data_IF_013194598753
#
_entry.id   IF_013194598753
#
_cell.length_a   1.000
_cell.length_b   1.000
_cell.length_c   1.000
_cell.angle_alpha   90.00
_cell.angle_beta   90.00
_cell.angle_gamma   90.00
#
_symmetry.space_group_name_H-M   'P 1'
#
loop_
_entity.id
_entity.type
_entity.pdbx_description
1 polymer ?
#
# COMPACT_ATOMS: atom_id res chain seq x y z
N UNK A 1 -13.54 30.54 -6.75
CA UNK A 1 -13.25 29.46 -6.21
C UNK A 1 -11.84 29.41 -6.14
N UNK A 2 -11.22 28.43 -4.77
CA UNK A 2 -9.75 28.38 -5.08
C UNK A 2 -9.77 26.76 -5.46
N UNK A 3 -8.97 26.58 -6.69
CA UNK A 3 -9.00 25.68 -8.00
C UNK A 3 -8.42 24.43 -6.63
N UNK A 4 -7.16 24.41 -6.23
CA UNK A 4 -6.56 23.56 -5.30
C UNK A 4 -7.53 22.65 -4.57
N UNK A 5 -7.85 23.93 -3.62
CA UNK A 5 -8.74 23.47 -2.71
C UNK A 5 -10.42 22.56 -3.11
N UNK A 6 -10.79 23.35 -4.59
CA UNK A 6 -11.78 22.40 -5.01
C UNK A 6 -11.39 20.82 -5.59
N UNK A 7 -10.04 21.24 -6.12
CA UNK A 7 -9.56 19.25 -6.90
C UNK A 7 -9.82 18.98 -5.48
N UNK A 8 -8.65 18.96 -4.40
CA UNK A 8 -9.17 18.13 -3.06
C UNK A 8 -10.55 17.63 -2.45
N UNK A 9 -11.40 18.39 -2.50
CA UNK A 9 -12.42 18.35 -2.40
C UNK A 9 -13.33 17.31 -3.00
N UNK A 10 -13.07 17.57 -4.37
CA UNK A 10 -13.28 16.34 -5.43
C UNK A 10 -12.77 15.09 -5.32
N UNK A 11 -11.49 14.96 -5.17
CA UNK A 11 -10.78 14.00 -4.66
C UNK A 11 -11.04 13.34 -3.10
N UNK A 12 -11.25 13.94 -2.39
CA UNK A 12 -12.22 13.27 -1.34
C UNK A 12 -13.55 13.05 -1.81
N UNK A 13 -14.19 13.61 -1.92
CA UNK A 13 -15.71 13.65 -2.05
C UNK A 13 -15.82 12.26 -3.43
N UNK A 14 -15.18 11.86 -4.17
CA UNK A 14 -15.33 10.89 -5.02
C UNK A 14 -14.80 9.55 -4.49
N UNK A 15 -13.57 9.58 -3.60
CA UNK A 15 -13.27 8.43 -2.50
C UNK A 15 -14.12 8.21 -1.71
N UNK A 16 -15.26 8.83 -0.86
CA UNK A 16 -16.38 8.52 -0.25
C UNK A 16 -17.57 8.20 -0.68
N UNK A 17 -17.77 8.79 -2.07
CA UNK A 17 -19.01 8.76 -2.97
C UNK A 17 -18.90 7.32 -3.53
N UNK A 18 -17.60 7.45 -4.35
CA UNK A 18 -17.45 6.34 -5.46
C UNK A 18 -16.14 4.82 -5.53
N UNK A 19 -16.33 5.16 -3.83
CA UNK A 19 -14.89 3.83 -3.48
C UNK A 19 -13.54 4.19 -4.46
N UNK A 20 -13.51 5.26 -4.75
CA UNK A 20 -12.56 5.59 -5.87
C UNK A 20 -11.30 5.43 -4.77
N UNK A 21 -9.84 5.32 -5.06
CA UNK A 21 -8.99 5.30 -4.83
C UNK A 21 -7.82 6.62 -5.24
N UNK A 22 -7.98 7.42 -4.45
CA UNK A 22 -7.28 8.65 -3.88
C UNK A 22 -5.87 8.95 -4.66
N UNK A 23 -4.85 8.33 -4.77
CA UNK A 23 -3.73 7.90 -5.80
C UNK A 23 -4.53 7.93 -7.64
N UNK A 24 -5.56 6.97 -7.79
CA UNK A 24 -6.31 6.81 -9.33
C UNK A 24 -7.35 7.86 -9.63
N UNK A 25 -7.69 8.61 -8.69
CA UNK A 25 -8.52 10.06 -8.99
C UNK A 25 -7.50 11.38 -9.03
N UNK A 26 -7.23 11.60 -8.14
CA UNK A 26 -6.12 12.76 -7.61
C UNK A 26 -5.21 13.18 -9.40
N UNK A 27 -4.86 12.67 -9.50
CA UNK A 27 -3.70 12.53 -11.21
C UNK A 27 -4.70 12.94 -11.98
N UNK A 28 -5.78 12.62 -12.07
CA UNK A 28 -6.59 13.39 -13.41
C UNK A 28 -7.56 14.40 -13.27
N UNK A 29 -7.98 14.58 -11.92
CA UNK A 29 -8.14 15.71 -11.48
C UNK A 29 -7.24 17.30 -11.74
N UNK A 30 -6.55 16.89 -10.99
CA UNK A 30 -5.53 18.23 -11.20
C UNK A 30 -5.03 18.28 -12.67
N UNK A 31 -5.28 16.84 -13.51
CA UNK A 31 -4.89 17.81 -14.89
C UNK A 31 -5.87 18.24 -15.31
N UNK A 32 -7.03 17.59 -15.26
CA UNK A 32 -8.12 18.65 -16.13
C UNK A 32 -8.57 20.17 -15.32
N UNK A 33 -8.23 20.02 -14.17
CA UNK A 33 -7.95 21.41 -13.51
C UNK A 33 -7.04 22.32 -14.18
N UNK A 34 -6.05 21.82 -14.90
CA UNK A 34 -4.86 22.46 -15.27
C UNK A 34 -3.85 22.98 -13.99
N UNK A 35 -3.72 22.05 -13.05
CA UNK A 35 -3.37 22.35 -11.93
C UNK A 35 -1.98 21.48 -11.77
N UNK A 36 -0.69 22.75 -11.97
CA UNK A 36 0.53 22.46 -11.82
C UNK A 36 1.28 22.63 -10.37
N UNK A 37 2.76 22.02 -10.47
CA UNK A 37 3.84 22.80 -9.40
C UNK A 37 3.11 23.00 -7.99
N UNK A 38 3.58 24.43 -7.64
CA UNK A 38 2.57 24.23 -6.13
C UNK A 38 1.11 24.22 -5.33
N UNK A 39 0.51 25.05 -6.82
CA UNK A 39 -1.16 24.17 -6.81
C UNK A 39 -1.19 23.05 -6.72
N UNK A 40 -1.11 22.24 -7.52
CA UNK A 40 -0.88 20.43 -7.78
C UNK A 40 -0.38 20.12 -6.58
N UNK A 41 0.21 20.96 -5.95
CA UNK A 41 1.80 19.80 -4.71
C UNK A 41 0.58 20.17 -3.31
N UNK A 42 -0.42 21.06 -3.28
CA UNK A 42 -1.17 21.75 -2.44
C UNK A 42 -2.83 21.11 -2.19
N UNK A 43 -2.83 20.68 -3.61
CA UNK A 43 -4.41 19.95 -3.61
C UNK A 43 -4.00 18.54 -2.92
N UNK A 44 -2.33 17.91 -3.58
CA UNK A 44 -2.38 16.59 -2.98
C UNK A 44 -2.18 16.49 -1.64
N UNK A 45 -1.26 17.81 -0.96
CA UNK A 45 -1.31 17.63 0.51
C UNK A 45 -2.45 17.70 1.06
N UNK A 46 -3.61 18.20 0.62
CA UNK A 46 -4.97 18.68 1.18
C UNK A 46 -5.78 17.05 1.10
N UNK A 47 -5.71 16.46 -0.44
CA UNK A 47 -6.45 15.43 -0.34
C UNK A 47 -5.97 14.40 0.88
N UNK A 48 -4.60 14.31 0.42
CA UNK A 48 -3.89 12.64 1.63
C UNK A 48 -4.19 12.62 3.01
N UNK A 49 -3.96 14.08 3.31
CA UNK A 49 -3.89 14.80 4.80
C UNK A 49 -4.75 14.62 5.07
N UNK A 50 -6.13 15.05 4.53
CA UNK A 50 -7.01 14.98 5.02
C UNK A 50 -7.84 12.87 5.33
N UNK A 51 -7.33 12.63 4.09
CA UNK A 51 -7.88 11.08 4.24
C UNK A 51 -6.83 10.18 5.28
N UNK A 52 -5.58 10.63 5.65
CA UNK A 52 -4.68 10.14 6.69
C UNK A 52 -5.10 10.47 7.88
N UNK A 53 -5.91 11.53 8.08
CA UNK A 53 -6.44 11.99 9.77
C UNK A 53 -8.06 11.99 9.76
N UNK A 54 -8.43 10.95 8.44
CA UNK A 54 -10.00 11.15 8.78
C UNK A 54 -10.53 10.75 9.84
N UNK A 55 -10.12 9.82 11.08
CA UNK A 55 -10.78 9.35 12.36
C UNK A 55 -10.97 10.41 13.06
N UNK A 56 -9.17 11.37 13.43
CA UNK A 56 -9.44 11.89 14.27
C UNK A 56 -9.96 13.51 13.71
N UNK A 57 -10.04 13.81 12.73
CA UNK A 57 -10.88 14.65 12.23
C UNK A 57 -12.43 14.22 12.34
N UNK A 58 -12.85 13.54 11.92
CA UNK A 58 -14.53 12.84 12.64
C UNK A 58 -14.89 12.74 13.91
N UNK A 59 -13.43 12.59 14.96
CA UNK A 59 -14.01 12.96 16.01
C UNK A 59 -13.58 14.24 16.76
N UNK A 60 -13.08 15.16 16.00
CA UNK A 60 -12.96 16.74 16.52
C UNK A 60 -14.43 17.13 15.92
N UNK A 61 -14.91 17.33 14.84
CA UNK A 61 -15.87 17.79 13.99
C UNK A 61 -17.34 17.22 14.72
N UNK A 62 -16.86 15.96 15.57
CA UNK A 62 -18.55 15.22 16.36
C UNK A 62 -18.18 16.52 17.48
N UNK A 63 -17.43 16.60 17.89
CA UNK A 63 -16.81 17.20 19.08
C UNK A 63 -17.38 18.71 18.74
N UNK A 64 -16.65 19.80 17.71
CA UNK A 64 -17.17 20.61 17.40
C UNK A 64 -18.15 21.31 17.21
N UNK A 65 -19.19 20.06 16.45
CA UNK A 65 -20.40 20.45 15.65
C UNK A 65 -21.51 20.02 16.87
N UNK A 66 -21.34 19.37 18.24
CA UNK A 66 -21.75 18.65 19.16
C UNK A 66 -23.27 17.92 18.72
N UNK A 67 -22.81 17.21 17.79
CA UNK A 67 -23.50 15.57 17.24
C UNK A 67 -22.79 14.93 15.92
N UNK A 68 -22.96 13.91 15.66
CA UNK A 68 -22.27 13.14 14.93
C UNK A 68 -21.95 13.50 13.34
N UNK A 69 -20.62 13.28 13.17
CA UNK A 69 -20.02 13.57 11.84
C UNK A 69 -20.81 13.22 10.85
N UNK A 70 -21.39 11.79 10.94
CA UNK A 70 -22.46 11.10 10.08
C UNK A 70 -23.33 11.95 10.08
N UNK A 71 -23.92 12.45 10.81
CA UNK A 71 -25.34 13.02 10.58
C UNK A 71 -25.21 14.48 9.40
N UNK A 72 -24.37 14.71 9.39
CA UNK A 72 -24.00 16.45 8.53
C UNK A 72 -23.74 15.33 7.23
N UNK A 73 -24.52 16.06 6.24
CA UNK A 73 -24.61 15.91 5.03
C UNK A 73 -23.42 16.14 3.99
N UNK A 74 -23.63 14.81 3.54
CA UNK A 74 -21.93 14.21 2.99
C UNK A 74 -20.94 15.49 2.27
N UNK A 75 -21.76 16.37 1.12
CA UNK A 75 -20.58 17.30 0.67
C UNK A 75 -20.23 18.05 1.45
N UNK A 76 -20.94 18.62 2.64
CA UNK A 76 -20.44 19.81 3.70
C UNK A 76 -19.57 19.16 4.75
N UNK A 77 -19.94 17.80 5.03
CA UNK A 77 -19.27 17.00 5.64
C UNK A 77 -17.59 16.89 5.29
N UNK A 78 -17.76 16.61 4.18
CA UNK A 78 -16.09 16.48 3.51
C UNK A 78 -15.14 17.97 3.22
N UNK A 79 -16.53 18.88 2.81
CA UNK A 79 -15.53 20.08 2.91
C UNK A 79 -15.12 20.48 4.33
N UNK A 80 -15.87 20.11 5.40
CA UNK A 80 -15.10 20.38 6.62
C UNK A 80 -14.41 19.88 7.45
N UNK A 81 -14.04 18.39 6.73
CA UNK A 81 -13.38 17.68 7.13
C UNK A 81 -11.60 18.10 6.55
N UNK A 82 -12.32 18.84 5.05
CA UNK A 82 -10.82 19.67 4.70
C UNK A 82 -10.20 20.62 5.19
N UNK A 83 -11.55 21.35 5.34
CA UNK A 83 -11.06 22.54 6.19
C UNK A 83 -10.53 22.65 7.42
N UNK A 84 -10.66 21.40 8.54
CA UNK A 84 -10.28 20.88 9.76
C UNK A 84 -9.15 20.46 9.30
N UNK A 85 -8.37 19.79 8.92
CA UNK A 85 -7.40 18.89 8.45
C UNK A 85 -6.02 20.41 8.12
N UNK A 86 -6.26 21.57 7.53
CA UNK A 86 -5.85 22.82 7.13
C UNK A 86 -5.67 23.49 8.22
N UNK A 87 -6.53 23.10 9.62
CA UNK A 87 -6.91 24.20 10.52
C UNK A 87 -5.94 23.54 11.45
N UNK A 88 -5.88 22.38 11.63
CA UNK A 88 -5.06 21.59 12.48
C UNK A 88 -3.48 20.89 11.87
N UNK A 89 -3.26 20.79 10.86
CA UNK A 89 -1.97 20.36 10.33
C UNK A 89 -0.93 20.70 9.49
N UNK A 90 -2.15 22.08 8.62
CA UNK A 90 -0.45 22.95 8.21
C UNK A 90 -1.02 23.91 8.17
N UNK A 91 0.14 24.65 7.75
CA UNK A 91 0.73 26.22 8.10
C UNK A 91 -0.37 27.41 7.26
N UNK A 92 -1.33 26.85 6.97
CA UNK A 92 -2.45 27.92 6.41
C UNK A 92 -3.00 28.85 7.74
N UNK A 93 -2.95 30.11 7.17
CA UNK A 93 -3.26 30.93 8.65
C UNK A 93 -4.75 30.49 8.92
N UNK A 94 -5.19 30.73 10.08
CA UNK A 94 -6.67 30.00 10.61
C UNK A 94 -8.12 30.75 9.88
N UNK A 95 -7.96 32.21 9.68
CA UNK A 95 -8.76 32.94 9.20
C UNK A 95 -9.15 32.71 7.54
N UNK A 96 -7.70 32.39 6.81
CA UNK A 96 -8.09 31.96 5.46
C UNK A 96 -8.52 30.57 5.60
N UNK A 97 -8.46 29.74 6.32
CA UNK A 97 -8.72 27.90 6.29
C UNK A 97 -10.25 28.31 6.20
N UNK A 98 -10.63 29.08 7.55
CA UNK A 98 -11.92 29.27 7.77
C UNK A 98 -12.52 29.78 6.26
N UNK A 99 -12.09 30.83 6.08
CA UNK A 99 -13.12 31.77 4.86
C UNK A 99 -13.12 30.94 3.88
N UNK A 100 -11.89 30.08 3.16
CA UNK A 100 -11.60 29.56 1.91
C UNK A 100 -12.83 28.10 1.78
N UNK A 101 -12.72 27.35 3.26
CA UNK A 101 -13.83 26.21 3.38
C UNK A 101 -15.34 26.83 3.61
N UNK A 102 -15.74 28.00 4.08
CA UNK A 102 -16.81 28.65 3.75
C UNK A 102 -17.42 28.66 2.43
N UNK A 103 -16.33 29.26 1.89
CA UNK A 103 -16.28 29.32 0.43
C UNK A 103 -16.88 28.39 -0.35
N UNK A 104 -15.90 27.32 -0.22
CA UNK A 104 -16.29 25.85 -0.11
C UNK A 104 -17.71 25.15 -0.27
N UNK A 105 -17.67 25.22 0.58
CA UNK A 105 -19.31 24.74 1.36
C UNK A 105 -20.82 25.29 0.47
N UNK A 106 -20.42 26.99 0.56
CA UNK A 106 -21.43 27.63 0.15
C UNK A 106 -21.63 27.13 -1.54
N UNK A 107 -20.68 26.50 -1.88
CA UNK A 107 -21.09 26.21 -3.89
C UNK A 107 -21.21 24.37 -3.23
N UNK A 108 -21.03 23.98 -2.17
CA UNK A 108 -21.63 22.53 -2.45
C UNK A 108 -23.09 22.36 -1.61
N UNK A 109 -23.20 22.85 -0.39
CA UNK A 109 -24.47 23.20 0.87
C UNK A 109 -24.56 24.39 0.50
N UNK A 110 -25.27 25.41 0.00
CA UNK A 110 -25.42 26.89 0.80
C UNK A 110 -25.90 26.83 1.96
N UNK A 111 -26.57 26.27 1.85
CA UNK A 111 -27.77 26.50 3.37
C UNK A 111 -26.94 26.01 4.69
N UNK A 112 -25.72 25.41 4.12
CA UNK A 112 -24.97 25.07 5.77
C UNK A 112 -23.66 25.98 6.16
N UNK A 113 -23.46 27.37 5.68
CA UNK A 113 -22.57 28.27 5.76
C UNK A 113 -22.41 28.82 7.11
N UNK A 114 -23.55 28.84 7.68
CA UNK A 114 -23.41 29.57 8.60
C UNK A 114 -22.83 28.56 9.82
N UNK A 115 -23.20 27.04 9.77
CA UNK A 115 -23.10 26.11 10.56
C UNK A 115 -21.57 25.70 10.03
N UNK A 116 -20.99 26.10 9.13
CA UNK A 116 -19.86 25.15 8.87
C UNK A 116 -18.91 26.17 9.44
N UNK A 117 -19.39 27.83 9.11
CA UNK A 117 -18.21 28.83 10.01
C UNK A 117 -18.33 28.64 11.42
N UNK A 118 -19.39 28.38 12.21
CA UNK A 118 -19.75 28.47 13.36
C UNK A 118 -18.36 26.75 13.83
N UNK A 119 -18.60 25.49 13.69
CA UNK A 119 -17.89 24.50 14.07
C UNK A 119 -16.65 24.65 13.09
N UNK A 120 -15.93 25.32 12.26
CA UNK A 120 -14.53 25.36 11.81
C UNK A 120 -13.74 26.76 13.01
N UNK A 121 -14.48 27.40 13.41
CA UNK A 121 -14.46 28.42 14.58
C UNK A 121 -14.06 27.50 15.59
N UNK A 122 -14.87 27.10 16.44
CA UNK A 122 -14.39 26.10 16.98
C UNK A 122 -13.35 25.04 17.13
N UNK A 123 -13.48 24.29 15.91
CA UNK A 123 -12.06 23.44 15.61
C UNK A 123 -10.81 24.66 15.83
N UNK A 124 -10.85 25.77 15.42
CA UNK A 124 -9.82 26.93 15.24
C UNK A 124 -9.40 27.39 16.82
N UNK A 125 -9.92 26.91 17.75
CA UNK A 125 -9.72 27.60 19.19
C UNK A 125 -8.94 26.83 20.13
N UNK A 126 -8.47 24.78 19.46
CA UNK A 126 -7.47 24.03 19.93
C UNK A 126 -6.47 24.29 18.93
N UNK A 127 -5.26 23.29 18.93
CA UNK A 127 -4.23 22.71 18.65
C UNK A 127 -4.99 21.02 18.35
N UNK A 128 -4.33 20.59 17.43
CA UNK A 128 -4.67 18.72 17.27
C UNK A 128 -4.26 18.43 18.57
N UNK A 129 -3.17 18.13 19.30
CA UNK A 129 -2.41 18.03 20.35
C UNK A 129 -3.96 18.21 21.38
N UNK A 130 -4.72 19.38 21.68
CA UNK A 130 -5.30 19.67 22.33
C UNK A 130 -6.19 18.75 22.57
N UNK A 131 -7.10 18.72 20.95
CA UNK A 131 -7.76 18.06 20.65
C UNK A 131 -7.84 16.31 21.02
N UNK A 132 -6.75 15.96 20.77
CA UNK A 132 -6.65 14.79 21.25
C UNK A 132 -6.56 14.38 22.58
N UNK A 133 -5.70 15.35 23.07
CA UNK A 133 -5.95 15.10 24.88
C UNK A 133 -7.22 15.24 25.59
N UNK A 134 -8.25 15.82 25.03
CA UNK A 134 -9.79 15.70 25.11
C UNK A 134 -10.43 14.92 24.75
N UNK A 135 -10.52 13.97 23.70
CA UNK A 135 -11.03 13.30 23.03
C UNK A 135 -10.65 11.89 23.31
N UNK A 136 -9.15 11.70 23.36
CA UNK A 136 -8.57 9.98 23.75
C UNK A 136 -9.14 9.55 24.92
N UNK A 137 -9.14 8.39 24.91
CA UNK A 137 -9.28 7.64 26.30
C UNK A 137 -7.89 7.30 26.66
N UNK A 138 -7.73 7.36 28.05
CA UNK A 138 -6.63 7.62 28.65
C UNK A 138 -5.50 6.11 28.44
N UNK A 139 -4.11 6.79 28.26
CA UNK A 139 -3.28 5.27 27.99
C UNK A 139 -3.19 4.18 28.37
N UNK A 140 -3.03 4.63 30.14
CA UNK A 140 -3.07 3.75 30.73
C UNK A 140 -4.65 2.66 30.91
N UNK A 141 -5.89 3.07 30.61
CA UNK A 141 -7.06 2.13 30.50
C UNK A 141 -7.19 1.78 29.55
N UNK A 142 -6.82 2.51 28.19
CA UNK A 142 -7.33 2.09 26.72
C UNK A 142 -6.28 2.45 25.69
N UNK A 143 -4.77 1.40 25.88
CA UNK A 143 -3.82 2.08 24.85
C UNK A 143 -4.49 2.00 23.36
N UNK A 144 -4.89 1.22 22.89
CA UNK A 144 -5.36 0.71 21.94
C UNK A 144 -6.39 1.93 21.28
N UNK A 145 -7.57 2.56 21.99
CA UNK A 145 -8.43 3.69 22.06
C UNK A 145 -7.42 4.80 21.76
N UNK A 146 -6.64 4.52 22.29
CA UNK A 146 -5.97 6.43 22.58
C UNK A 146 -4.78 6.00 21.46
N UNK A 147 -4.45 5.40 21.11
CA UNK A 147 -3.62 5.21 19.75
C UNK A 147 -3.86 5.51 18.74
N UNK A 148 -5.09 4.37 18.73
CA UNK A 148 -6.44 4.93 17.20
C UNK A 148 -7.11 6.12 17.22
N UNK A 149 -7.50 6.63 17.71
CA UNK A 149 -7.68 8.18 17.68
C UNK A 149 -6.64 8.95 17.62
N UNK A 150 -5.21 9.44 18.52
CA UNK A 150 -3.96 9.93 18.08
C UNK A 150 -3.91 10.00 16.73
N UNK A 151 -3.53 8.75 16.32
CA UNK A 151 -2.80 8.50 14.97
C UNK A 151 -4.19 8.23 13.52
N UNK A 152 -5.22 7.92 13.90
CA UNK A 152 -6.55 8.33 12.85
C UNK A 152 -6.74 6.83 12.25
N UNK A 153 -6.16 5.23 13.18
CA UNK A 153 -6.52 4.18 13.22
C UNK A 153 -7.94 3.99 13.01
N UNK A 154 -8.45 2.53 12.52
CA UNK A 154 -9.72 1.75 13.20
C UNK A 154 -8.74 1.34 14.59
N UNK A 155 -9.54 0.57 15.82
CA UNK A 155 -8.51 0.20 16.71
C UNK A 155 -8.39 -1.47 16.54
N UNK A 156 -9.05 -1.78 15.53
CA UNK A 156 -8.49 -3.31 15.30
C UNK A 156 -7.61 -3.14 14.35
N UNK A 157 -7.02 -2.74 13.83
CA UNK A 157 -5.85 -2.42 12.92
C UNK A 157 -4.64 -2.18 13.91
N UNK A 158 -4.70 -0.81 14.57
CA UNK A 158 -3.68 -0.74 15.80
C UNK A 158 -3.79 -2.22 16.75
N UNK A 159 -4.99 -3.15 16.89
CA UNK A 159 -4.92 -4.06 17.78
C UNK A 159 -3.79 -5.51 16.98
N UNK A 160 -4.17 -5.53 14.99
CA UNK A 160 -3.56 -6.23 14.33
C UNK A 160 -1.82 -5.96 14.64
N UNK A 161 -1.57 -4.35 14.73
CA UNK A 161 -0.08 -3.89 14.26
C UNK A 161 0.63 -4.13 15.93
N UNK A 162 -0.25 -4.14 17.10
CA UNK A 162 0.13 -4.51 18.28
C UNK A 162 0.78 -5.85 18.28
N UNK A 163 -0.28 -6.60 17.93
CA UNK A 163 -0.26 -7.84 17.80
C UNK A 163 0.87 -8.81 17.20
N UNK A 164 1.18 -7.94 15.90
CA UNK A 164 2.24 -8.37 14.55
C UNK A 164 3.87 -8.00 15.16
N UNK A 165 3.93 -6.66 16.32
CA UNK A 165 4.76 -6.57 16.42
C UNK A 165 5.25 -7.06 18.35
N UNK A 166 4.68 -8.36 18.55
CA UNK A 166 4.56 -8.74 19.73
C UNK A 166 4.36 -7.70 21.09
N UNK A 167 3.33 -7.20 20.45
CA UNK A 167 2.45 -6.05 21.95
C UNK A 167 3.64 -5.07 22.34
N UNK A 168 4.11 -4.64 21.93
CA UNK A 168 5.06 -3.27 21.70
C UNK A 168 4.15 -2.14 21.17
N UNK A 169 3.87 -1.28 22.19
CA UNK A 169 3.37 -0.12 22.05
C UNK A 169 4.18 0.76 21.18
N UNK A 170 5.04 1.00 22.19
CA UNK A 170 6.29 2.23 21.34
C UNK A 170 6.33 2.13 19.75
N UNK A 171 7.22 0.24 19.19
CA UNK A 171 7.08 0.11 17.70
C UNK A 171 5.83 0.47 17.31
N UNK A 172 3.95 0.02 17.89
CA UNK A 172 2.90 0.46 17.29
C UNK A 172 3.08 2.02 17.06
N UNK A 173 2.81 2.44 18.17
CA UNK A 173 3.58 4.13 17.86
C UNK A 173 4.30 4.44 16.81
N UNK A 174 5.44 4.04 16.83
CA UNK A 174 6.28 4.43 15.64
C UNK A 174 5.83 4.30 14.07
N UNK A 175 5.05 3.14 14.06
CA UNK A 175 4.26 3.07 12.66
C UNK A 175 3.41 3.40 12.50
N UNK A 176 2.43 3.94 13.70
CA UNK A 176 0.74 4.76 13.03
C UNK A 176 1.80 5.90 12.93
N UNK A 177 3.00 6.81 13.29
CA UNK A 177 3.45 7.93 13.08
C UNK A 177 3.77 8.01 11.61
N UNK A 178 4.33 6.70 10.99
CA UNK A 178 5.02 6.70 9.47
C UNK A 178 4.11 6.37 8.88
N UNK A 179 2.66 5.88 9.11
CA UNK A 179 1.28 5.27 8.05
C UNK A 179 0.68 7.06 7.91
N UNK A 180 1.23 7.48 8.66
CA UNK A 180 0.74 9.25 8.68
C UNK A 180 1.43 10.23 7.69
N UNK A 181 3.11 9.94 7.69
CA UNK A 181 3.65 10.31 6.64
C UNK A 181 3.69 10.09 5.75
N UNK A 182 3.98 11.33 4.53
CA UNK A 182 3.87 11.14 3.15
C UNK A 182 5.31 10.17 2.49
N UNK A 183 4.71 8.93 1.91
CA UNK A 183 5.65 8.18 1.62
C UNK A 183 6.77 9.03 0.43
N UNK A 184 8.03 8.44 0.17
CA UNK A 184 8.95 8.84 -0.97
C UNK A 184 8.25 7.84 -2.32
N UNK A 185 8.29 8.16 -3.53
CA UNK A 185 7.84 7.25 -4.57
C UNK A 185 9.31 6.56 -4.91
N UNK A 186 8.74 5.18 -5.02
CA UNK A 186 10.07 4.31 -4.95
C UNK A 186 9.67 3.90 -6.75
N UNK A 187 10.99 4.38 -7.62
CA UNK A 187 10.78 3.67 -8.91
C UNK A 187 11.54 1.97 -8.60
N UNK A 188 11.28 1.02 -9.96
CA UNK A 188 12.15 0.16 -9.54
C UNK A 188 12.65 -0.31 -11.22
N UNK A 189 14.39 0.62 -11.21
CA UNK A 189 15.13 0.02 -12.33
C UNK A 189 14.93 -0.92 -12.97
N UNK A 190 14.42 -1.02 -14.23
CA UNK A 190 14.33 -2.53 -14.83
C UNK A 190 15.80 -3.52 -15.07
N UNK A 191 16.46 -4.82 -14.40
CA UNK A 191 17.47 -5.22 -14.87
C UNK A 191 17.75 -5.14 -16.37
N UNK A 192 19.11 -4.99 -16.87
CA UNK A 192 19.25 -5.00 -18.54
C UNK A 192 18.52 -4.31 -19.50
N UNK A 193 18.09 -3.25 -18.71
CA UNK A 193 17.35 -2.01 -19.83
C UNK A 193 17.93 -0.53 -18.77
N UNK A 194 17.87 -0.92 -17.64
CA UNK A 194 18.43 0.83 -16.50
C UNK A 194 19.35 0.73 -15.53
N UNK A 195 20.53 1.47 -15.23
CA UNK A 195 21.10 0.70 -14.31
C UNK A 195 20.94 2.17 -12.95
N UNK A 196 20.38 1.92 -11.87
CA UNK A 196 19.47 2.46 -10.53
C UNK A 196 20.34 3.61 -10.61
N UNK A 197 21.47 3.68 -10.18
CA UNK A 197 22.53 5.04 -10.33
C UNK A 197 21.92 6.06 -11.66
N UNK A 198 22.69 5.67 -12.87
CA UNK A 198 21.86 6.47 -13.63
C UNK A 198 20.78 7.01 -13.77
N UNK A 199 19.76 6.41 -13.57
CA UNK A 199 18.11 6.26 -13.41
C UNK A 199 17.86 7.55 -12.65
N UNK A 200 18.67 7.49 -11.37
CA UNK A 200 18.23 8.16 -10.17
C UNK A 200 19.12 9.72 -10.76
N UNK A 201 20.02 9.39 -11.28
CA UNK A 201 21.14 11.31 -12.06
C UNK A 201 19.93 11.69 -12.98
N UNK A 202 18.91 11.06 -13.74
CA UNK A 202 18.17 11.22 -14.94
C UNK A 202 17.04 11.94 -14.16
N UNK A 203 16.21 11.31 -12.97
CA UNK A 203 15.15 11.70 -12.47
C UNK A 203 15.61 12.99 -11.49
N UNK A 204 16.76 13.38 -10.65
CA UNK A 204 16.91 14.19 -9.84
C UNK A 204 16.48 13.35 -8.60
N UNK A 205 16.71 12.12 -8.34
CA UNK A 205 16.56 11.39 -7.22
C UNK A 205 17.19 10.97 -6.80
N UNK A 206 17.33 9.21 -5.87
CA UNK A 206 18.77 8.96 -5.30
C UNK A 206 18.31 7.22 -5.58
N UNK A 207 19.60 6.62 -5.74
CA UNK A 207 19.52 4.91 -5.39
C UNK A 207 18.50 4.51 -3.97
N UNK A 208 17.97 3.68 -4.18
CA UNK A 208 17.51 3.20 -2.92
C UNK A 208 18.21 2.78 -1.95
N UNK A 209 17.68 2.44 -0.81
CA UNK A 209 18.67 2.17 0.46
C UNK A 209 18.99 0.44 0.57
N UNK A 210 17.79 -0.29 0.08
CA UNK A 210 18.19 -1.87 0.35
C UNK A 210 17.93 -2.64 -1.35
N UNK A 211 16.73 -2.14 -2.21
CA UNK A 211 17.00 -3.19 -3.05
C UNK A 211 18.27 -2.15 -4.08
N UNK A 212 18.61 -3.81 -4.71
CA UNK A 212 19.85 -2.91 -5.87
C UNK A 212 18.97 -2.27 -7.57
N UNK A 213 17.90 -2.67 -7.37
CA UNK A 213 16.89 -1.57 -8.44
C UNK A 213 16.05 -0.37 -7.78
N UNK A 214 16.34 -0.01 -6.68
CA UNK A 214 15.23 0.98 -6.23
C UNK A 214 16.16 2.01 -6.51
N UNK A 215 14.68 3.59 -6.79
CA UNK A 215 15.34 4.61 -7.29
C UNK A 215 14.43 5.83 -6.32
N UNK A 216 14.61 6.37 -5.52
CA UNK A 216 13.75 7.42 -4.51
C UNK A 216 13.10 8.47 -5.27
N UNK A 217 12.08 8.64 -5.64
CA UNK A 217 12.09 9.99 -6.79
C UNK A 217 12.04 11.64 -5.63
N UNK A 218 12.65 12.30 -5.70
CA UNK A 218 12.50 13.45 -4.93
C UNK A 218 11.77 14.38 -5.22
N UNK A 219 10.81 14.57 -6.42
CA UNK A 219 9.54 15.06 -6.40
C UNK A 219 9.23 14.66 -7.78
N UNK A 220 8.27 15.79 -8.35
CA UNK A 220 7.47 15.47 -9.44
C UNK A 220 6.19 14.13 -9.60
N UNK A 221 5.83 14.35 -10.72
CA UNK A 221 4.71 13.03 -10.87
C UNK A 221 5.67 12.09 -11.81
N UNK A 222 6.00 10.95 -11.37
CA UNK A 222 6.17 9.71 -11.94
C UNK A 222 5.64 9.24 -13.42
N UNK A 223 4.62 9.77 -14.07
CA UNK A 223 3.79 10.04 -15.04
C UNK A 223 4.39 11.12 -16.42
N UNK A 224 5.09 11.57 -15.63
CA UNK A 224 5.90 12.59 -16.80
C UNK A 224 7.60 11.83 -16.80
N UNK A 225 7.71 11.09 -16.53
CA UNK A 225 9.20 10.61 -16.32
C UNK A 225 9.07 9.62 -18.13
N UNK A 226 10.16 9.94 -18.92
CA UNK A 226 10.89 9.30 -19.93
C UNK A 226 10.98 8.32 -19.64
N UNK A 227 11.82 7.54 -18.60
CA UNK A 227 12.02 6.36 -18.26
C UNK A 227 11.11 5.08 -18.32
N UNK A 228 9.72 5.54 -17.41
CA UNK A 228 8.38 5.01 -16.83
C UNK A 228 7.77 4.82 -18.57
N UNK A 229 7.74 5.48 -19.11
CA UNK A 229 7.35 5.63 -20.94
C UNK A 229 7.86 4.34 -21.66
N UNK A 230 9.05 4.82 -21.48
CA UNK A 230 10.35 3.57 -22.71
C UNK A 230 9.97 2.53 -21.97
N UNK A 231 9.69 1.82 -20.70
CA UNK A 231 9.44 0.65 -20.02
C UNK A 231 10.80 0.61 -19.32
N UNK A 232 11.86 1.30 -18.87
CA UNK A 232 12.91 1.21 -18.45
C UNK A 232 12.63 0.98 -17.18
N UNK A 233 11.87 1.97 -16.60
CA UNK A 233 11.52 1.83 -15.16
C UNK A 233 9.83 1.60 -14.92
N UNK A 234 9.47 1.20 -13.76
CA UNK A 234 7.81 1.57 -13.47
C UNK A 234 7.71 1.71 -11.65
N UNK A 235 6.76 2.92 -11.31
CA UNK A 235 6.80 2.56 -9.92
C UNK A 235 6.70 1.20 -9.10
N UNK A 236 7.22 1.39 -8.13
CA UNK A 236 7.19 0.04 -7.49
C UNK A 236 7.78 0.31 -5.86
N UNK A 237 7.06 0.24 -5.17
CA UNK A 237 7.87 0.15 -3.41
C UNK A 237 8.85 -0.59 -3.17
N UNK A 238 9.66 -0.23 -2.69
CA UNK A 238 11.00 -1.07 -2.48
C UNK A 238 11.27 -2.30 -1.81
N UNK A 239 9.91 -2.57 -0.86
CA UNK A 239 9.82 -3.30 -0.32
C UNK A 239 9.19 -4.73 -1.15
N UNK A 240 8.37 -4.15 -2.46
CA UNK A 240 7.79 -5.12 -3.09
C UNK A 240 9.08 -5.85 -3.93
N UNK A 241 9.87 -4.49 -4.39
CA UNK A 241 11.06 -5.29 -5.09
C UNK A 241 12.19 -6.37 -4.71
N UNK A 242 12.25 -5.93 -3.20
CA UNK A 242 12.83 -6.89 -2.42
C UNK A 242 12.14 -8.33 -2.00
N UNK A 243 11.23 -8.38 -2.02
CA UNK A 243 10.39 -9.81 -1.42
C UNK A 243 10.49 -10.46 -3.42
N UNK A 244 10.13 -9.56 -4.42
CA UNK A 244 10.22 -10.51 -5.52
C UNK A 244 11.60 -10.63 -5.98
N UNK A 245 12.96 -9.85 -5.46
CA UNK A 245 14.24 -10.51 -5.76
C UNK A 245 14.63 -11.46 -4.76
N UNK A 246 14.44 -11.34 -3.91
CA UNK A 246 14.43 -12.98 -2.83
C UNK A 246 13.85 -13.89 -3.27
N UNK A 247 12.73 -14.03 -4.07
CA UNK A 247 12.47 -15.27 -4.63
C UNK A 247 13.48 -15.66 -6.25
N UNK A 248 13.55 -14.78 -6.68
CA UNK A 248 14.99 -14.90 -7.24
C UNK A 248 15.97 -14.95 -7.14
N UNK A 249 16.17 -15.04 -5.51
CA UNK A 249 17.65 -15.52 -5.54
C UNK A 249 17.75 -16.72 -4.86
N UNK A 250 16.51 -17.05 -3.95
CA UNK A 250 16.38 -18.22 -3.19
C UNK A 250 16.98 -19.70 -4.07
N UNK A 251 17.90 -20.00 -3.31
CA UNK A 251 18.65 -21.67 -3.52
C UNK A 251 17.47 -22.57 -4.00
N UNK A 252 17.50 -23.28 -4.86
CA UNK A 252 16.66 -24.18 -5.71
C UNK A 252 17.69 -25.25 -6.39
N UNK A 253 17.44 -26.67 -5.84
CA UNK A 253 17.78 -27.63 -6.93
C UNK A 253 17.61 -27.59 -8.35
N UNK A 254 18.27 -27.34 -9.27
CA UNK A 254 17.87 -28.23 -11.28
C UNK A 254 17.91 -26.97 -11.93
N UNK A 255 16.63 -27.06 -12.62
CA UNK A 255 16.56 -25.84 -13.72
C UNK A 255 15.61 -24.64 -13.10
N UNK A 256 16.66 -23.71 -13.90
CA UNK A 256 15.82 -22.37 -13.18
C UNK A 256 15.50 -21.40 -14.02
N UNK A 257 14.46 -21.77 -15.06
CA UNK A 257 13.93 -20.95 -16.41
C UNK A 257 12.34 -20.93 -16.30
N UNK A 258 12.09 -21.80 -15.88
CA UNK A 258 10.18 -21.69 -15.61
C UNK A 258 9.37 -21.19 -14.49
N UNK A 259 8.93 -19.78 -14.81
CA UNK A 259 8.90 -18.59 -13.17
C UNK A 259 6.64 -18.35 -13.58
N UNK A 260 5.93 -18.51 -11.89
CA UNK A 260 5.38 -18.38 -12.25
C UNK A 260 4.92 -17.29 -11.28
N UNK A 261 3.76 -16.37 -11.74
CA UNK A 261 3.54 -15.33 -10.46
C UNK A 261 2.14 -15.40 -10.60
N UNK A 262 0.99 -16.05 -9.14
CA UNK A 262 0.15 -16.53 -9.50
C UNK A 262 -0.93 -15.20 -9.30
N UNK A 263 -0.33 -13.95 -8.72
CA UNK A 263 -0.90 -12.86 -8.66
C UNK A 263 -1.08 -11.76 -9.44
N UNK A 264 -0.43 -11.85 -10.19
CA UNK A 264 0.72 -10.93 -11.07
C UNK A 264 0.40 -9.44 -10.89
N UNK A 265 -1.19 -9.18 -10.89
CA UNK A 265 -1.76 -7.54 -11.32
C UNK A 265 -1.06 -6.65 -10.44
N UNK A 266 -1.02 -5.45 -10.28
CA UNK A 266 -1.25 -4.87 -12.00
C UNK A 266 0.06 -4.84 -12.41
N UNK A 267 1.16 -5.81 -11.89
CA UNK A 267 2.21 -6.05 -12.73
C UNK A 267 3.69 -6.13 -12.44
N UNK A 268 3.81 -5.04 -11.25
CA UNK A 268 5.40 -4.62 -10.96
C UNK A 268 6.50 -5.85 -10.51
N UNK A 269 5.61 -6.55 -9.92
CA UNK A 269 6.32 -8.01 -9.33
C UNK A 269 6.43 -8.72 -10.39
N UNK A 270 5.61 -8.92 -11.33
CA UNK A 270 5.98 -9.73 -12.80
C UNK A 270 7.25 -8.53 -13.83
N UNK A 271 6.91 -7.58 -13.52
CA UNK A 271 7.70 -6.61 -14.42
C UNK A 271 9.08 -6.60 -14.08
N UNK A 272 9.86 -6.92 -12.77
CA UNK A 272 10.94 -7.24 -12.29
C UNK A 272 11.15 -9.01 -12.33
N UNK A 273 10.30 -9.60 -11.65
CA UNK A 273 10.69 -11.23 -12.26
C UNK A 273 10.79 -11.57 -13.55
N UNK A 274 10.18 -10.51 -14.69
CA UNK A 274 10.27 -10.84 -16.17
C UNK A 274 11.46 -10.05 -16.28
N UNK A 275 12.43 -9.32 -16.46
CA UNK A 275 13.41 -9.09 -16.61
C UNK A 275 14.49 -9.59 -15.73
N UNK A 276 14.49 -10.36 -14.78
CA UNK A 276 15.21 -11.24 -14.21
C UNK A 276 15.29 -12.61 -14.68
N UNK A 277 14.41 -13.28 -14.79
CA UNK A 277 14.38 -14.31 -16.17
C UNK A 277 14.67 -14.36 -17.09
N UNK A 278 14.63 -13.24 -17.56
CA UNK A 278 15.17 -12.98 -19.23
C UNK A 278 16.93 -12.92 -18.87
N UNK A 279 17.28 -12.50 -17.90
CA UNK A 279 19.01 -12.65 -18.12
C UNK A 279 19.12 -13.94 -17.71
N UNK A 280 18.32 -15.02 -17.13
CA UNK A 280 18.81 -16.15 -17.13
C UNK A 280 18.51 -16.78 -18.36
N UNK A 281 17.71 -16.77 -19.32
CA UNK A 281 17.42 -17.39 -20.83
C UNK A 281 15.86 -17.98 -20.34
N UNK A 282 15.01 -17.64 -18.95
CA UNK A 282 13.93 -18.61 -19.06
C UNK A 282 13.03 -17.41 -19.38
N UNK A 283 11.89 -18.07 -18.71
CA UNK A 283 10.34 -17.02 -18.77
C UNK A 283 9.50 -17.53 -17.95
N UNK A 284 8.81 -16.36 -17.81
CA UNK A 284 7.89 -16.67 -16.81
C UNK A 284 5.84 -16.70 -17.41
N UNK A 285 5.35 -16.87 -16.67
CA UNK A 285 4.03 -17.29 -16.61
C UNK A 285 3.42 -16.00 -15.66
N UNK A 286 2.11 -15.25 -15.72
CA UNK A 286 2.07 -14.37 -14.89
C UNK A 286 0.24 -14.44 -15.07
N UNK A 287 -0.41 -14.76 -13.80
CA UNK A 287 -1.69 -14.97 -13.46
C UNK A 287 -2.11 -14.11 -12.81
N UNK A 288 -3.67 -13.19 -13.79
CA UNK A 288 -4.10 -12.68 -13.08
C UNK A 288 -5.86 -13.04 -13.47
N UNK A 289 -6.60 -12.90 -12.29
CA UNK A 289 -8.30 -13.05 -12.73
C UNK A 289 -8.75 -12.00 -13.27
N UNK A 290 -8.98 -10.83 -12.71
CA UNK A 290 -9.36 -9.78 -13.35
C UNK A 290 -8.63 -9.07 -14.53
N UNK A 291 -9.36 -9.43 -15.31
CA UNK A 291 -9.45 -8.41 -17.26
C UNK A 291 -8.51 -7.62 -17.12
N UNK A 292 -9.23 -6.85 -16.52
CA UNK A 292 -8.56 -5.08 -16.33
C UNK A 292 -7.37 -5.42 -15.86
N UNK A 293 -7.01 -6.10 -14.74
CA UNK A 293 -5.44 -5.73 -14.17
C UNK A 293 -4.55 -6.86 -14.98
N UNK A 294 -5.08 -8.01 -15.99
CA UNK A 294 -4.12 -8.23 -16.68
C UNK A 294 -3.97 -7.61 -18.03
N UNK A 295 -4.78 -6.58 -18.20
CA UNK A 295 -4.03 -5.96 -19.45
C UNK A 295 -3.32 -5.20 -18.72
N UNK A 296 -3.23 -4.75 -17.69
CA UNK A 296 -2.40 -3.67 -16.98
C UNK A 296 -1.16 -4.65 -16.54
N UNK A 297 -0.74 -5.89 -16.38
CA UNK A 297 -0.08 -6.61 -16.64
C UNK A 297 0.70 -7.23 -17.93
N UNK A 298 -0.19 -7.51 -18.56
CA UNK A 298 0.67 -7.39 -20.25
C UNK A 298 1.10 -6.21 -20.64
N UNK A 299 0.31 -4.60 -20.00
CA UNK A 299 1.11 -3.55 -20.98
C UNK A 299 2.75 -3.57 -19.95
N UNK A 300 2.67 -4.22 -18.35
CA UNK A 300 3.97 -3.70 -17.79
C UNK A 300 5.14 -4.54 -18.15
N UNK A 301 4.67 -5.68 -18.90
CA UNK A 301 5.55 -7.06 -19.63
C UNK A 301 5.85 -7.12 -20.82
N UNK A 302 5.13 -6.65 -21.20
CA UNK A 302 5.49 -5.93 -23.36
C UNK A 302 6.50 -6.68 -23.78
N UNK A 303 7.53 -6.83 -23.22
CA UNK A 303 9.28 -6.13 -23.99
C UNK A 303 9.87 -7.30 -23.14
N UNK A 304 9.26 -8.32 -22.56
CA UNK A 304 9.59 -9.15 -21.60
C UNK A 304 8.94 -10.85 -21.83
N UNK A 305 10.15 -11.74 -21.66
CA UNK A 305 9.47 -12.96 -21.91
C UNK A 305 8.65 -13.21 -20.97
N UNK A 306 7.07 -12.86 -20.94
CA UNK A 306 6.30 -13.34 -20.15
C UNK A 306 5.14 -13.45 -20.65
N UNK A 307 4.46 -14.83 -20.43
CA UNK A 307 3.22 -14.99 -20.88
C UNK A 307 2.02 -14.83 -19.85
N UNK A 308 1.09 -13.69 -20.57
CA UNK A 308 -0.41 -13.31 -18.98
C UNK A 308 -1.06 -14.23 -19.70
N UNK A 309 -2.04 -14.72 -18.71
CA UNK A 309 -2.83 -15.64 -17.95
C UNK A 309 -4.02 -14.77 -17.62
N UNK A 310 -4.71 -14.77 -18.52
CA UNK A 310 -6.66 -13.96 -17.35
C UNK A 310 -6.88 -15.14 -16.66
N UNK A 311 -6.91 -15.59 -15.75
CA UNK A 311 -7.55 -16.81 -15.50
C UNK A 311 -7.26 -17.03 -14.10
N UNK A 312 -7.82 -17.49 -13.22
CA UNK A 312 -7.78 -18.27 -11.68
C UNK A 312 -6.47 -18.89 -11.49
N UNK A 313 -5.79 -18.01 -10.64
CA UNK A 313 -4.50 -18.76 -9.75
C UNK A 313 -4.89 -20.25 -9.51
N UNK A 314 -5.84 -20.71 -8.93
CA UNK A 314 -6.46 -21.92 -8.62
C UNK A 314 -6.37 -22.80 -9.17
N UNK A 315 -6.33 -22.84 -10.96
CA UNK A 315 -6.94 -23.68 -11.43
C UNK A 315 -5.54 -24.50 -12.23
N UNK A 316 -4.55 -24.37 -11.41
CA UNK A 316 -2.96 -24.99 -11.13
C UNK A 316 -3.61 -26.96 -11.14
N UNK A 317 -3.20 -27.74 -12.44
CA UNK A 317 -3.73 -28.26 -13.05
C UNK A 317 -4.80 -28.70 -13.81
N UNK A 318 -6.16 -27.85 -14.00
CA UNK A 318 -7.10 -27.60 -15.36
C UNK A 318 -6.84 -27.17 -15.75
N UNK A 319 -6.14 -25.75 -15.76
CA UNK A 319 -5.57 -24.97 -17.24
C UNK A 319 -4.13 -25.52 -17.51
N UNK A 320 -4.46 -25.68 -18.81
CA UNK A 320 -3.10 -26.07 -19.98
C UNK A 320 -1.61 -25.29 -19.65
N UNK A 321 -2.11 -24.31 -19.29
CA UNK A 321 -0.70 -23.24 -19.10
C UNK A 321 -0.39 -23.76 -17.75
N UNK A 322 -0.92 -23.85 -17.12
CA UNK A 322 -0.73 -24.17 -15.28
C UNK A 322 -0.48 -25.63 -14.98
N UNK A 323 0.34 -26.28 -15.75
CA UNK A 323 0.62 -28.01 -14.95
C UNK A 323 1.12 -27.64 -13.69
N UNK A 324 0.84 -28.92 -12.96
CA UNK A 324 1.42 -29.20 -11.82
C UNK A 324 3.22 -29.71 -12.12
N UNK A 325 3.52 -29.65 -11.14
CA UNK A 325 5.02 -29.94 -11.12
C UNK A 325 5.92 -29.18 -12.16
N UNK A 326 6.01 -28.35 -12.47
CA UNK A 326 6.35 -27.74 -13.71
C UNK A 326 7.12 -26.58 -13.89
N UNK A 327 6.89 -25.58 -12.77
CA UNK A 327 7.58 -24.28 -12.41
C UNK A 327 8.92 -24.64 -11.52
N UNK A 328 9.91 -23.83 -11.46
CA UNK A 328 11.01 -23.64 -10.97
C UNK A 328 11.12 -22.89 -9.69
N UNK A 329 9.83 -21.82 -10.27
CA UNK A 329 10.05 -20.66 -9.13
C UNK A 329 8.42 -20.33 -9.10
N UNK A 330 7.53 -19.81 -7.78
CA UNK A 330 6.36 -19.71 -7.83
C UNK A 330 6.76 -18.76 -6.83
N UNK A 331 5.97 -17.40 -7.12
CA UNK A 331 5.26 -16.25 -6.84
C UNK A 331 3.89 -16.50 -6.17
N UNK A 332 3.47 -16.13 -5.20
CA UNK A 332 2.08 -15.94 -4.50
C UNK A 332 1.89 -14.30 -3.88
N UNK A 333 2.19 -13.39 -4.96
CA UNK A 333 1.31 -11.99 -4.13
C UNK A 333 0.06 -11.94 -3.72
N UNK A 334 -0.33 -12.50 -2.47
CA UNK A 334 -1.64 -13.09 -2.26
C UNK A 334 -2.40 -11.92 -1.53
N UNK A 335 -3.89 -11.85 -2.74
CA UNK A 335 -4.74 -10.92 -1.84
C UNK A 335 -4.78 -10.66 -0.84
N UNK A 336 -4.69 -9.51 -0.29
CA UNK A 336 -4.62 -9.76 1.57
C UNK A 336 -5.47 -8.32 1.90
N UNK A 337 -5.36 -7.93 3.24
CA UNK A 337 -6.41 -6.53 3.50
C UNK A 337 -5.48 -5.43 3.28
N UNK A 338 -4.13 -5.53 3.08
CA UNK A 338 -3.30 -4.63 2.33
C UNK A 338 -2.96 -3.60 3.40
N UNK A 339 -3.05 -3.86 4.78
CA UNK A 339 -2.46 -2.78 5.96
C UNK A 339 -1.34 -2.49 5.64
N UNK A 340 -0.56 -3.28 4.99
CA UNK A 340 0.85 -2.97 5.17
C UNK A 340 1.15 -1.53 4.18
N UNK A 341 0.25 -0.86 3.13
CA UNK A 341 0.27 -0.20 2.33
C UNK A 341 -0.90 1.35 2.71
N UNK A 342 -0.86 1.13 3.80
CA UNK A 342 -1.84 2.47 4.45
C UNK A 342 -1.11 4.04 4.44
N UNK A 343 0.19 3.96 4.02
CA UNK A 343 0.91 5.49 3.89
C UNK A 343 0.48 5.79 2.65
N UNK A 344 0.21 5.01 1.86
CA UNK A 344 -0.21 5.42 0.25
C UNK A 344 -1.74 5.13 -0.18
N UNK A 345 -2.28 4.57 0.67
CA UNK A 345 -3.84 4.23 0.12
C UNK A 345 -4.61 4.18 1.87
N UNK A 346 -4.55 5.46 2.13
CA UNK A 346 -4.90 6.14 3.99
C UNK A 346 -6.54 5.88 3.80
N UNK A 347 -7.00 5.60 2.30
CA UNK A 347 -8.87 5.59 3.15
C UNK A 347 -8.55 4.34 2.67
N UNK A 348 -7.82 3.10 2.37
CA UNK A 348 -8.27 1.64 2.73
C UNK A 348 -8.23 1.58 4.50
N UNK A 349 -7.71 2.06 5.54
CA UNK A 349 -7.92 2.19 6.60
C UNK A 349 -9.55 1.95 6.89
N UNK A 350 -10.49 2.79 6.59
CA UNK A 350 -11.56 2.87 6.52
C UNK A 350 -12.85 2.32 5.77
N UNK A 351 -11.95 1.45 4.95
CA UNK A 351 -12.96 0.32 4.38
C UNK A 351 -12.74 -0.93 4.26
N UNK A 352 -11.80 -1.21 5.29
CA UNK A 352 -11.30 -3.00 5.56
C UNK A 352 -11.99 -3.07 7.01
N UNK A 353 -12.64 -4.07 6.98
CA UNK A 353 -13.18 -4.54 8.21
C UNK A 353 -12.66 -5.89 8.40
N UNK A 354 -12.89 -6.36 9.84
CA UNK A 354 -12.49 -7.44 10.34
C UNK A 354 -12.99 -8.79 9.80
N UNK A 355 -14.12 -8.21 9.19
CA UNK A 355 -14.97 -9.47 8.15
C UNK A 355 -14.28 -9.86 6.82
N UNK A 356 -13.55 -9.04 6.47
CA UNK A 356 -12.89 -9.48 4.95
C UNK A 356 -11.50 -10.46 5.10
N UNK A 357 -11.31 -10.72 6.48
CA UNK A 357 -10.23 -11.80 7.05
C UNK A 357 -10.48 -13.04 6.69
N UNK A 358 -12.04 -13.46 7.00
CA UNK A 358 -11.69 -15.50 6.81
C UNK A 358 -11.91 -15.34 5.51
N UNK A 359 -12.51 -15.02 4.51
CA UNK A 359 -12.56 -14.88 3.04
C UNK A 359 -11.10 -15.31 2.26
N UNK A 360 -10.50 -13.79 2.49
CA UNK A 360 -8.92 -13.39 1.98
C UNK A 360 -8.29 -14.90 2.51
N UNK A 361 -8.30 -15.07 3.90
CA UNK A 361 -7.15 -16.12 4.41
C UNK A 361 -7.11 -17.31 3.68
N UNK A 362 -8.81 -18.02 3.49
CA UNK A 362 -9.25 -18.86 2.44
C UNK A 362 -8.65 -19.11 1.74
N UNK A 363 -9.02 -17.76 0.46
CA UNK A 363 -8.18 -17.87 -0.36
C UNK A 363 -6.26 -17.76 -0.70
N UNK A 364 -5.99 -17.66 0.76
CA UNK A 364 -4.37 -17.24 0.30
C UNK A 364 -4.13 -18.54 0.50
N UNK A 365 -4.89 -19.23 1.61
CA UNK A 365 -4.53 -21.26 1.46
C UNK A 365 -4.58 -21.66 0.41
N UNK A 366 -5.60 -21.65 -0.29
CA UNK A 366 -6.06 -22.03 -1.61
C UNK A 366 -5.04 -21.56 -2.35
N UNK A 367 -4.43 -20.58 -2.70
CA UNK A 367 -3.75 -19.64 -3.61
C UNK A 367 -2.09 -20.67 -3.26
N UNK A 368 -1.57 -20.67 -2.34
CA UNK A 368 -0.64 -20.94 -1.72
C UNK A 368 -0.68 -22.58 -2.11
N UNK A 369 -1.75 -23.41 -1.87
CA UNK A 369 -1.69 -24.80 -1.94
C UNK A 369 -1.69 -24.91 -3.70
N UNK A 370 -2.27 -24.20 -4.55
CA UNK A 370 -2.04 -24.27 -5.79
C UNK A 370 -0.83 -24.14 -6.10
N UNK A 371 0.17 -23.07 -5.56
CA UNK A 371 1.53 -22.82 -6.24
C UNK A 371 2.36 -23.73 -5.36
N UNK A 372 2.30 -24.58 -4.30
CA UNK A 372 3.11 -25.97 -3.57
C UNK A 372 2.68 -27.13 -5.12
N UNK A 373 1.48 -26.77 -5.62
CA UNK A 373 1.48 -27.94 -6.62
C UNK A 373 1.88 -27.51 -8.26
N UNK A 374 2.02 -26.45 -8.15
CA UNK A 374 2.37 -25.62 -9.58
C UNK A 374 3.91 -26.09 -9.95
N UNK A 375 4.66 -25.66 -8.27
CA UNK A 375 6.26 -26.16 -8.33
C UNK A 375 6.75 -27.32 -8.42
N UNK A 376 7.95 -27.45 -8.71
CA UNK A 376 8.33 -28.58 -8.96
C UNK A 376 9.01 -29.41 -7.80
N UNK A 377 9.59 -30.46 -7.65
CA UNK A 377 10.27 -31.23 -6.56
C UNK A 377 12.04 -30.45 -6.57
N UNK A 378 12.10 -30.04 -5.50
CA UNK A 378 13.61 -28.94 -5.25
C UNK A 378 13.27 -27.69 -5.80
N UNK A 379 12.28 -27.43 -6.70
CA UNK A 379 12.09 -25.99 -6.47
C UNK A 379 10.91 -24.74 -5.31
N UNK A 380 11.16 -23.95 -5.63
CA UNK A 380 10.46 -23.03 -4.30
C UNK A 380 9.59 -22.05 -4.56
N UNK A 381 8.91 -21.50 -3.69
CA UNK A 381 7.50 -21.16 -3.24
C UNK A 381 7.85 -19.19 -2.74
N UNK A 382 7.79 -18.86 -2.87
CA UNK A 382 7.40 -17.40 -2.11
C UNK A 382 6.07 -16.95 -2.15
N UNK A 383 5.50 -16.78 -0.84
CA UNK A 383 4.51 -16.06 -0.12
C UNK A 383 4.69 -15.03 0.02
N UNK A 384 4.05 -14.36 -0.08
CA UNK A 384 3.96 -12.98 0.35
C UNK A 384 2.53 -11.80 0.08
N UNK A 385 2.33 -11.15 1.47
CA UNK A 385 1.48 -10.23 1.50
C UNK A 385 1.74 -8.51 1.46
N UNK A 386 1.30 -7.81 1.27
CA UNK A 386 1.39 -6.34 1.81
C UNK A 386 0.53 -6.35 3.09
N UNK A 387 0.48 -6.83 4.51
CA UNK A 387 -0.12 -6.99 4.79
C UNK A 387 0.62 -7.40 6.01
N UNK A 388 0.70 -6.95 7.48
CA UNK A 388 1.32 -7.37 8.80
C UNK A 388 0.31 -8.59 9.69
N UNK A 389 -0.99 -8.54 9.35
CA UNK A 389 -1.59 -9.18 9.95
C UNK A 389 -1.10 -11.04 10.05
N UNK A 390 -1.16 -11.32 11.22
CA UNK A 390 -1.01 -12.38 11.80
C UNK A 390 -1.60 -13.75 11.16
N UNK A 391 -3.04 -13.62 11.14
CA UNK A 391 -3.65 -14.66 9.90
C UNK A 391 -3.48 -14.64 9.09
N UNK A 392 -2.88 -13.62 8.09
CA UNK A 392 -2.68 -13.59 6.98
C UNK A 392 -1.00 -13.71 6.41
N UNK A 393 -0.52 -13.92 7.84
CA UNK A 393 1.34 -14.05 7.63
C UNK A 393 1.38 -15.83 7.94
N UNK A 394 1.83 -15.39 9.70
CA UNK A 394 2.39 -16.79 9.55
C UNK A 394 1.54 -17.86 9.94
N UNK A 395 0.38 -17.52 10.45
CA UNK A 395 -0.71 -18.22 10.42
C UNK A 395 -0.74 -19.21 8.87
N UNK A 396 -1.55 -18.61 8.10
CA UNK A 396 -1.60 -18.99 6.96
C UNK A 396 -0.79 -19.90 6.36
N UNK A 397 0.73 -19.22 6.39
CA UNK A 397 1.73 -19.95 5.81
C UNK A 397 1.70 -21.32 6.70
N UNK A 398 1.91 -21.26 7.75
CA UNK A 398 2.45 -22.55 8.81
C UNK A 398 0.89 -23.93 8.68
N UNK A 399 0.06 -23.66 8.75
CA UNK A 399 -0.91 -24.42 8.11
C UNK A 399 -1.22 -24.99 6.55
N UNK A 400 -0.88 -23.63 5.53
CA UNK A 400 -0.90 -24.14 4.55
C UNK A 400 0.68 -25.41 4.10
N UNK A 401 1.74 -25.39 4.51
CA UNK A 401 2.86 -26.37 4.46
C UNK A 401 2.35 -27.06 5.49
N UNK A 402 2.05 -27.69 6.05
CA UNK A 402 1.34 -28.52 7.11
C UNK A 402 0.14 -29.53 6.58
N UNK A 403 -0.57 -29.14 5.66
CA UNK A 403 -1.33 -29.29 5.14
C UNK A 403 -1.35 -29.70 3.20
N UNK A 404 -0.26 -29.17 2.89
CA UNK A 404 0.24 -29.37 1.84
C UNK A 404 0.29 -30.72 0.83
N UNK A 405 0.35 -31.97 1.69
CA UNK A 405 0.01 -32.95 1.56
C UNK A 405 1.30 -33.83 0.45
N UNK A 406 2.67 -32.62 0.83
CA UNK A 406 3.99 -33.11 -0.22
C UNK A 406 4.69 -32.42 0.65
N UNK A 407 5.97 -32.99 1.18
CA UNK A 407 6.79 -32.52 2.22
C UNK A 407 7.52 -30.69 1.48
N UNK A 408 7.40 -29.89 2.27
CA UNK A 408 7.44 -28.32 2.39
C UNK A 408 9.01 -28.40 3.79
N UNK A 409 9.89 -27.88 2.83
CA UNK A 409 10.91 -26.82 4.63
C UNK A 409 10.56 -25.31 3.78
N UNK A 410 11.16 -24.81 5.18
CA UNK A 410 10.87 -23.07 4.86
C UNK A 410 12.54 -22.86 4.93
N UNK A 411 12.32 -22.01 3.56
CA UNK A 411 14.18 -21.58 3.56
C UNK A 411 14.03 -20.28 4.30
N UNK A 412 15.12 -20.21 4.93
CA UNK A 412 15.68 -18.75 5.59
C UNK A 412 15.39 -17.72 4.84
N UNK A 413 14.93 -16.88 4.63
CA UNK A 413 14.46 -15.69 3.80
C UNK A 413 15.67 -14.53 4.37
N UNK A 414 15.92 -14.25 5.18
CA UNK A 414 16.80 -13.54 6.20
C UNK A 414 18.16 -13.08 5.16
N UNK A 415 18.80 -14.06 4.57
CA UNK A 415 20.11 -14.01 3.69
C UNK A 415 19.62 -13.58 2.38
N UNK A 416 18.41 -13.77 1.72
CA UNK A 416 17.74 -13.59 0.56
C UNK A 416 17.38 -11.86 0.31
N UNK A 417 17.70 -11.09 1.51
CA UNK A 417 17.96 -9.78 1.79
C UNK A 417 19.11 -9.05 2.06
N UNK A 418 19.23 -8.10 1.66
CA UNK A 418 20.78 -7.18 1.54
C UNK A 418 21.12 -7.35 2.92
N UNK A 419 22.78 -7.54 2.81
CA UNK A 419 23.34 -7.57 4.04
C UNK A 419 23.15 -6.31 5.06
N UNK A 420 22.61 -6.31 6.49
CA UNK A 420 22.42 -5.29 7.35
C UNK A 420 21.57 -4.74 7.43
N UNK A 421 20.31 -5.28 6.68
CA UNK A 421 18.81 -4.80 7.30
C UNK A 421 18.61 -5.14 8.29
N UNK A 422 17.92 -4.09 9.23
CA UNK A 422 17.82 -4.27 10.67
C UNK A 422 16.29 -4.59 10.96
N UNK A 423 15.84 -5.50 12.19
CA UNK A 423 14.84 -6.28 12.37
C UNK A 423 14.00 -6.75 11.40
N UNK A 424 14.76 -7.90 11.05
CA UNK A 424 14.31 -8.71 9.75
C UNK A 424 13.10 -9.93 10.35
N UNK A 425 13.15 -9.83 11.99
CA UNK A 425 13.03 -10.92 12.59
C UNK A 425 13.49 -12.33 13.11
N UNK A 426 13.16 -13.40 13.68
CA UNK A 426 14.23 -13.88 14.37
C UNK A 426 13.67 -15.71 13.88
N UNK A 427 12.72 -15.75 12.79
CA UNK A 427 12.08 -16.69 12.39
C UNK A 427 12.90 -17.12 10.74
N UNK A 428 12.22 -17.75 10.24
CA UNK A 428 12.76 -18.14 8.64
C UNK A 428 12.14 -17.04 7.96
N UNK A 429 11.04 -16.56 8.31
CA UNK A 429 10.30 -15.61 7.24
C UNK A 429 10.59 -14.09 7.58
N UNK A 430 10.31 -13.36 6.82
CA UNK A 430 11.07 -11.24 7.23
C UNK A 430 9.28 -11.16 7.13
N UNK A 431 9.31 -9.79 7.88
CA UNK A 431 8.76 -8.75 8.13
C UNK A 431 9.11 -7.44 8.08
N UNK A 432 9.28 -6.70 6.54
CA UNK A 432 9.32 -5.51 6.57
C UNK A 432 8.56 -4.39 7.25
N UNK A 433 8.69 -3.70 7.26
CA UNK A 433 8.22 -2.52 8.25
C UNK A 433 8.07 -0.90 7.87
N UNK A 434 7.12 -0.10 7.54
CA UNK A 434 7.72 1.07 7.31
C UNK A 434 8.44 2.13 7.84
N UNK A 435 8.30 2.05 9.94
CA UNK A 435 9.22 3.06 10.43
C UNK A 435 10.38 2.24 10.37
N UNK A 436 10.67 0.60 10.03
CA UNK A 436 11.77 0.60 9.84
C UNK A 436 12.61 0.48 8.85
N UNK A 437 12.28 0.34 7.91
CA UNK A 437 12.53 -0.01 6.46
C UNK A 437 12.02 1.11 5.36
N UNK A 438 11.58 1.79 6.16
CA UNK A 438 11.43 2.92 4.91
C UNK A 438 10.01 2.31 3.65
N UNK A 439 9.86 1.06 3.52
CA UNK A 439 9.10 0.51 2.88
C UNK A 439 7.64 0.11 2.85
N UNK A 440 6.71 -0.97 2.30
CA UNK A 440 5.35 -1.20 2.52
C UNK A 440 5.79 -2.21 3.61
N UNK A 441 4.68 -2.19 4.39
CA UNK A 441 4.77 -3.79 5.68
C UNK A 441 4.50 -5.11 4.96
N UNK A 442 5.98 -5.61 3.75
CA UNK A 442 5.90 -6.72 3.25
C UNK A 442 6.44 -8.01 3.95
N UNK A 443 5.37 -8.67 3.98
CA UNK A 443 5.38 -10.13 4.42
C UNK A 443 6.21 -11.09 3.46
N UNK A 444 7.17 -12.08 3.78
CA UNK A 444 7.66 -13.09 3.15
C UNK A 444 8.17 -14.27 3.84
N UNK A 445 7.58 -15.51 3.35
CA UNK A 445 8.04 -16.81 3.94
C UNK A 445 8.11 -17.24 1.65
N UNK A 446 9.82 -18.01 2.21
CA UNK A 446 10.24 -18.73 0.90
C UNK A 446 10.01 -20.37 1.87
N UNK A 447 9.12 -21.32 0.66
CA UNK A 447 9.09 -22.33 0.66
C UNK A 447 10.07 -23.02 -0.09
N UNK A 448 10.28 -24.47 0.20
CA UNK A 448 11.08 -25.05 -0.80
C UNK A 448 10.41 -26.62 -0.87
N UNK A 449 10.12 -26.87 -1.76
CA UNK A 449 8.92 -27.87 -2.26
C UNK A 449 10.23 -29.18 -2.16
N UNK A 450 10.14 -30.77 -1.18
CA UNK A 450 10.95 -31.75 -1.19
C UNK A 450 10.72 -32.90 -2.23
#
# INVERSE_FOLDING_TARGET
MDLPRYAAYEAVAAVHRDDAYANLVLPTILRDAGLTGRDAAFATELTYGTLRHLGTLDAILTAAAGRDVQRIDPPVRDALRLGAYQLLYTRVPAHAAVSSTVDLVRAVGPGATGFANAVLREVAGKDADAWVRQLAPPMESDPIGHLALAYSHPQWIVRAFAEALGGDLGETTRLLIEDNERPPVHLCARPGLADPVELADEVGGAPGAFSPYAVYLSGGAPGDLPALAQGRAHVQDEGSQLVANALAEAPLDGPDGRWLDLCAGPGGKSGLLGALVAERGGRLTAVEVAEHRARLVAQATRDLPVTVLNTDGRAVGDHPKLPVDHFDRVLVDAPCTGLGALRRRPESRWRRQPSDLPPLTRLQRELLAAALRAVRPGGVVAYVTCSPHTVETHVTVTESARRAGVPVDFVDARPLLPAGMPGLGDGPTVQLWPHRHGTDAMFLAVLRRG
#
